data_IF_566662545498
#
_entry.id   IF_566662545498
#
_cell.length_a   1.000
_cell.length_b   1.000
_cell.length_c   1.000
_cell.angle_alpha   90.00
_cell.angle_beta   90.00
_cell.angle_gamma   90.00
#
_symmetry.space_group_name_H-M   'P 1'
#
loop_
_entity.id
_entity.type
_entity.pdbx_description
1 polymer ?
#
# COMPACT_ATOMS: atom_id res chain seq x y z
N UNK A 1 25.00 -7.42 -4.39
CA UNK A 1 24.18 -6.34 -4.39
C UNK A 1 22.84 -6.96 -3.14
N UNK A 2 22.47 -6.24 -2.36
CA UNK A 2 21.86 -6.96 -1.09
C UNK A 2 20.26 -5.74 -1.93
N UNK A 3 19.26 -6.29 -2.00
CA UNK A 3 18.39 -5.25 -2.40
C UNK A 3 17.81 -4.99 -1.12
N UNK A 4 18.27 -3.93 -0.98
CA UNK A 4 17.85 -2.75 0.50
C UNK A 4 16.07 -2.64 0.46
N UNK A 5 15.54 -2.51 -0.82
CA UNK A 5 13.92 -2.28 -0.33
C UNK A 5 12.96 -3.35 -0.75
N UNK A 6 12.15 -3.95 -0.55
CA UNK A 6 10.86 -4.55 -0.96
C UNK A 6 9.41 -4.21 -0.75
N UNK A 7 8.73 -4.66 -1.66
CA UNK A 7 7.60 -4.11 -1.86
C UNK A 7 6.52 -5.66 -1.46
N UNK A 8 5.50 -5.47 -0.48
CA UNK A 8 5.10 -7.17 -0.24
C UNK A 8 3.51 -6.16 -0.18
N UNK A 9 2.80 -7.21 -0.54
CA UNK A 9 1.00 -6.70 -0.76
C UNK A 9 1.01 -7.96 0.52
N UNK A 10 0.42 -7.09 1.70
CA UNK A 10 -0.74 -7.94 2.77
C UNK A 10 -1.06 -9.08 2.10
N UNK A 11 -1.88 -10.33 3.18
CA UNK A 11 -2.60 -10.89 2.54
C UNK A 11 -3.87 -10.31 2.51
N UNK A 12 -4.22 -9.62 3.61
CA UNK A 12 -5.53 -8.81 3.68
C UNK A 12 -5.70 -7.45 2.63
N UNK A 13 -4.51 -7.02 1.89
CA UNK A 13 -4.70 -6.22 0.92
C UNK A 13 -5.02 -7.20 -0.41
N UNK A 14 -4.16 -8.61 -0.80
CA UNK A 14 -4.83 -9.42 -1.70
C UNK A 14 -6.43 -9.68 -1.69
N UNK A 15 -6.95 -9.88 -0.37
CA UNK A 15 -8.31 -9.95 -0.61
C UNK A 15 -9.01 -9.43 -0.64
N UNK A 16 -8.90 -7.94 -0.49
CA UNK A 16 -9.21 -7.09 -1.00
C UNK A 16 -9.58 -6.27 -2.20
N UNK A 17 -8.45 -6.59 -3.27
CA UNK A 17 -8.11 -6.58 -4.28
C UNK A 17 -8.77 -7.49 -5.09
N UNK A 18 -9.21 -8.83 -4.54
CA UNK A 18 -9.58 -10.03 -5.81
C UNK A 18 -11.26 -9.91 -5.29
N UNK A 19 -11.60 -9.32 -4.11
CA UNK A 19 -12.79 -8.82 -3.72
C UNK A 19 -13.61 -7.54 -5.04
N UNK A 20 -12.56 -6.99 -5.38
CA UNK A 20 -13.13 -5.69 -6.08
C UNK A 20 -13.07 -6.32 -7.63
N UNK A 21 -12.10 -7.19 -7.80
CA UNK A 21 -12.26 -8.31 -9.40
C UNK A 21 -13.66 -8.55 -9.70
N UNK A 22 -14.74 -9.03 -8.92
CA UNK A 22 -15.44 -9.82 -9.28
C UNK A 22 -16.80 -8.84 -9.93
N UNK A 23 -17.78 -9.35 -10.68
CA UNK A 23 -18.25 -8.67 -11.12
C UNK A 23 -19.19 -8.32 -10.10
N UNK A 24 -19.90 -6.62 -10.03
CA UNK A 24 -20.33 -5.96 -8.88
C UNK A 24 -19.10 -5.89 -7.68
N UNK A 25 -18.19 -6.32 -7.50
CA UNK A 25 -17.16 -6.05 -6.54
C UNK A 25 -17.48 -4.57 -6.00
N UNK A 26 -16.84 -4.47 -4.98
CA UNK A 26 -16.91 -3.19 -3.81
C UNK A 26 -15.31 -2.46 -4.58
N UNK A 27 -15.83 -1.37 -5.20
CA UNK A 27 -14.63 -1.08 -5.36
C UNK A 27 -13.82 -0.69 -4.46
N UNK A 28 -12.11 -0.86 -4.40
CA UNK A 28 -11.18 -0.62 -3.47
C UNK A 28 -11.13 1.06 -3.26
N UNK A 29 -10.90 1.22 -2.41
CA UNK A 29 -10.86 3.05 -2.11
C UNK A 29 -9.31 2.97 -1.30
N UNK A 30 -8.47 3.37 -2.05
CA UNK A 30 -7.25 4.32 -1.17
C UNK A 30 -7.22 5.04 -0.62
N UNK A 31 -7.13 5.58 0.44
CA UNK A 31 -7.51 6.80 0.85
C UNK A 31 -6.59 7.32 1.93
N UNK A 32 -5.70 6.61 2.15
CA UNK A 32 -4.58 7.06 3.45
C UNK A 32 -3.09 6.36 3.05
N UNK A 33 -2.44 6.95 3.33
CA UNK A 33 -0.90 6.65 3.28
C UNK A 33 -0.23 6.68 4.93
N UNK A 34 0.68 5.72 5.11
CA UNK A 34 1.08 6.08 6.54
C UNK A 34 2.89 5.66 6.50
N UNK A 35 3.44 5.69 7.47
CA UNK A 35 4.87 5.61 7.10
C UNK A 35 5.30 4.80 8.84
N UNK A 36 5.94 3.87 8.66
CA UNK A 36 6.48 3.27 9.89
C UNK A 36 8.05 3.47 10.23
N UNK A 37 8.87 3.80 11.35
CA UNK A 37 10.14 3.64 11.58
C UNK A 37 10.74 2.51 11.57
N UNK A 38 9.79 1.56 11.92
CA UNK A 38 10.44 0.09 12.51
C UNK A 38 10.72 0.00 13.67
N UNK A 39 10.83 1.67 14.56
CA UNK A 39 11.48 1.66 15.93
C UNK A 39 13.05 2.06 15.66
N UNK A 40 13.64 2.52 14.45
CA UNK A 40 14.76 2.63 14.21
C UNK A 40 15.51 1.83 13.46
N UNK A 41 14.85 0.39 13.49
CA UNK A 41 15.75 -0.86 12.73
C UNK A 41 14.50 -1.06 11.67
N UNK A 42 15.81 -2.09 10.81
CA UNK A 42 14.60 -2.50 9.72
C UNK A 42 14.29 -3.44 9.55
N UNK A 43 12.74 -3.70 9.58
CA UNK A 43 11.47 -4.20 9.80
C UNK A 43 12.25 -5.29 8.46
N UNK A 44 11.90 -6.89 7.95
CA UNK A 44 11.19 -7.34 6.81
C UNK A 44 9.80 -7.00 6.90
N UNK A 45 9.63 -6.88 5.63
CA UNK A 45 8.20 -6.59 5.52
C UNK A 45 7.66 -8.58 5.33
N UNK A 46 6.46 -8.10 6.28
CA UNK A 46 5.92 -9.69 5.83
C UNK A 46 4.46 -9.46 5.45
N UNK A 47 3.71 -10.23 4.85
CA UNK A 47 2.78 -10.28 4.02
C UNK A 47 1.56 -10.70 5.38
N UNK A 48 1.79 -11.21 6.34
CA UNK A 48 0.42 -11.05 7.39
C UNK A 48 0.27 -9.66 7.93
N UNK A 49 1.62 -8.52 8.20
CA UNK A 49 1.42 -7.35 9.14
C UNK A 49 -0.06 -7.11 8.13
N UNK A 50 -0.38 -6.97 9.88
CA UNK A 50 -1.51 -5.53 9.51
C UNK A 50 -1.82 -4.47 10.40
N UNK A 51 -0.85 -3.98 10.72
CA UNK A 51 -0.48 -2.67 11.26
C UNK A 51 1.44 -2.59 10.78
N UNK A 52 1.88 -1.00 10.84
CA UNK A 52 2.88 -0.49 10.46
C UNK A 52 4.12 -0.73 11.73
N UNK A 53 5.01 -1.13 11.77
CA UNK A 53 5.89 -1.14 13.44
C UNK A 53 6.40 0.53 13.51
N UNK A 54 5.65 0.65 14.65
CA UNK A 54 5.71 2.37 15.14
C UNK A 54 5.96 3.33 13.66
N UNK A 55 4.82 3.16 13.96
CA UNK A 55 3.95 4.36 12.57
C UNK A 55 4.02 5.78 13.63
N UNK A 56 4.78 6.64 12.71
CA UNK A 56 5.18 7.49 12.93
C UNK A 56 4.60 9.18 12.26
N UNK A 57 3.96 8.34 10.97
CA UNK A 57 2.92 9.53 10.50
C UNK A 57 1.88 8.49 9.39
N UNK A 58 0.83 9.30 9.12
CA UNK A 58 -0.40 8.95 8.26
C UNK A 58 -1.06 10.16 8.06
N UNK A 59 -1.41 9.73 6.67
CA UNK A 59 -2.43 11.32 6.17
C UNK A 59 -3.07 10.45 5.17
N UNK A 60 -4.50 11.16 4.57
CA UNK A 60 -4.63 11.29 3.93
C UNK A 60 -3.87 11.20 2.45
N UNK A 61 -4.35 10.58 1.33
CA UNK A 61 -3.82 10.87 0.10
C UNK A 61 -3.93 12.12 -0.35
N UNK A 62 -3.12 13.31 -1.26
CA UNK A 62 -3.64 13.72 -1.58
C UNK A 62 -3.78 14.32 -2.79
N UNK A 63 -3.41 12.87 -3.67
CA UNK A 63 -4.34 12.54 -5.14
C UNK A 63 -3.63 11.05 -5.43
N UNK A 64 -4.95 10.77 -6.08
CA UNK A 64 -5.07 9.35 -6.61
C UNK A 64 -5.35 9.35 -8.14
N UNK A 65 -4.30 8.84 -9.31
CA UNK A 65 -5.07 8.68 -10.46
C UNK A 65 -3.99 7.63 -11.10
N UNK A 66 -5.01 7.19 -11.99
CA UNK A 66 -4.48 6.23 -13.36
C UNK A 66 -3.51 6.95 -13.62
N UNK A 67 -2.24 6.13 -14.32
CA UNK A 67 -0.89 6.96 -14.89
C UNK A 67 -1.61 7.24 -16.25
N UNK A 68 -1.10 8.21 -16.96
CA UNK A 68 -1.08 8.84 -17.87
C UNK A 68 -0.28 8.05 -19.11
N UNK A 69 0.58 7.17 -19.26
CA UNK A 69 1.26 6.08 -20.07
C UNK A 69 0.94 4.92 -19.78
N UNK A 70 0.72 4.42 -18.65
CA UNK A 70 0.18 2.84 -18.45
C UNK A 70 -1.24 2.76 -17.71
N UNK A 71 -2.51 2.64 -18.50
CA UNK A 71 -3.70 2.52 -18.19
C UNK A 71 -3.73 1.33 -17.14
N UNK A 72 -3.14 0.41 -16.70
CA UNK A 72 -2.87 -0.53 -15.43
C UNK A 72 -2.15 0.32 -14.27
N UNK A 73 -1.82 1.24 -14.23
CA UNK A 73 -1.15 2.00 -13.13
C UNK A 73 -2.07 2.61 -12.58
N UNK A 74 -1.67 2.65 -11.08
CA UNK A 74 -2.42 4.13 -9.97
C UNK A 74 -1.51 4.27 -9.40
N UNK A 75 -1.35 6.34 -9.35
CA UNK A 75 -0.45 6.79 -9.09
C UNK A 75 -1.16 7.28 -7.59
N UNK A 76 -0.57 6.88 -6.70
CA UNK A 76 -1.08 7.19 -5.37
C UNK A 76 -0.12 8.39 -4.79
N UNK A 77 -0.06 10.35 -4.42
CA UNK A 77 0.53 10.52 -4.17
C UNK A 77 0.59 11.58 -2.91
N UNK A 78 1.31 11.69 -2.10
CA UNK A 78 1.76 12.02 -0.35
C UNK A 78 2.45 12.75 -0.03
N UNK A 79 1.94 14.69 0.06
CA UNK A 79 3.20 15.50 -0.25
C UNK A 79 3.77 15.19 1.66
#
# INVERSE_FOLDING_TARGET
>A
MSMRFKTVVTTAGAARLAAATVPGGKKVSITAMAVGDGGGKLSEPDAGQTKLVNEVWRHALNKISQDNRHSNYIVAELL
#
